data_IF_363852252585
#
_entry.id   IF_363852252585
#
_cell.length_a   1.000
_cell.length_b   1.000
_cell.length_c   1.000
_cell.angle_alpha   90.00
_cell.angle_beta   90.00
_cell.angle_gamma   90.00
#
_symmetry.space_group_name_H-M   'P 1'
#
loop_
_entity.id
_entity.type
_entity.pdbx_description
1 polymer ?
#
# COMPACT_ATOMS: atom_id res chain seq x y z
N UNK A 1 13.52 -2.33 -9.68
CA UNK A 1 12.40 -2.91 -9.14
C UNK A 1 12.57 -2.96 -7.79
N UNK A 2 11.98 -2.96 -6.76
CA UNK A 2 12.03 -3.35 -5.55
C UNK A 2 11.22 -4.90 -5.17
N UNK A 3 12.09 -5.72 -4.49
CA UNK A 3 11.91 -7.18 -4.34
C UNK A 3 12.38 -7.30 -2.85
N UNK A 4 11.92 -8.12 -1.96
CA UNK A 4 12.78 -8.54 -0.99
C UNK A 4 11.52 -9.45 0.16
N UNK A 5 11.75 -9.44 1.06
CA UNK A 5 11.17 -10.50 1.76
C UNK A 5 10.78 -9.76 3.45
N UNK A 6 9.94 -9.92 3.58
CA UNK A 6 9.45 -9.35 5.45
C UNK A 6 9.04 -10.34 6.12
N UNK A 7 9.22 -10.31 7.39
CA UNK A 7 8.83 -10.94 8.17
C UNK A 7 7.41 -10.48 8.88
N UNK A 8 6.74 -11.48 9.52
CA UNK A 8 5.12 -11.11 9.95
C UNK A 8 4.90 -12.18 11.00
N UNK A 9 4.68 -10.95 12.34
CA UNK A 9 4.58 -11.80 13.67
C UNK A 9 2.66 -11.31 13.90
N UNK A 10 2.18 -11.87 14.91
CA UNK A 10 1.41 -11.76 15.80
C UNK A 10 1.57 -10.29 16.17
N UNK A 11 0.21 -9.62 16.83
CA UNK A 11 0.91 -7.63 17.51
C UNK A 11 0.87 -8.39 18.86
N UNK A 12 -0.08 -9.29 19.70
CA UNK A 12 0.11 -9.78 20.68
C UNK A 12 0.92 -10.50 21.22
N UNK A 13 1.38 -11.17 20.58
CA UNK A 13 3.04 -11.78 21.15
C UNK A 13 3.98 -12.23 21.00
N UNK A 14 4.05 -11.13 19.31
CA UNK A 14 5.06 -11.14 18.57
C UNK A 14 5.20 -12.74 17.93
N UNK A 15 4.46 -13.81 18.11
CA UNK A 15 4.15 -14.79 17.33
C UNK A 15 4.95 -14.89 15.91
N UNK A 16 5.92 -15.67 15.31
CA UNK A 16 6.31 -15.68 13.97
C UNK A 16 4.73 -16.16 13.35
N UNK A 17 4.67 -15.47 12.25
CA UNK A 17 3.25 -15.89 11.40
C UNK A 17 3.60 -16.19 9.81
N UNK A 18 4.75 -15.49 10.03
CA UNK A 18 5.57 -16.20 8.29
C UNK A 18 6.22 -15.28 8.32
N UNK A 19 6.47 -15.00 6.19
CA UNK A 19 7.25 -14.52 5.48
C UNK A 19 6.50 -14.52 4.53
N UNK A 20 6.36 -12.57 3.82
CA UNK A 20 6.09 -12.64 2.43
C UNK A 20 7.20 -12.25 1.41
N UNK A 21 7.58 -12.63 0.81
CA UNK A 21 8.18 -12.67 -0.32
C UNK A 21 7.65 -11.80 -1.44
N UNK A 22 8.13 -10.43 -1.83
CA UNK A 22 7.45 -9.69 -2.66
C UNK A 22 8.29 -9.02 -3.64
N UNK A 23 8.11 -8.56 -5.09
CA UNK A 23 8.16 -7.53 -5.73
C UNK A 23 6.99 -6.59 -6.65
N UNK A 24 7.30 -5.07 -6.25
CA UNK A 24 7.02 -4.43 -7.15
C UNK A 24 7.75 -3.48 -8.45
N UNK A 25 6.58 -3.10 -9.09
CA UNK A 25 6.86 -2.59 -10.34
C UNK A 25 6.47 -0.79 -10.29
N UNK A 26 6.99 -0.03 -10.31
CA UNK A 26 6.65 1.04 -10.68
C UNK A 26 6.43 1.41 -12.03
N UNK A 27 5.59 2.03 -13.15
CA UNK A 27 5.25 1.87 -14.23
C UNK A 27 5.39 3.18 -14.75
N UNK A 28 5.19 3.60 -15.80
CA UNK A 28 4.12 5.05 -16.44
C UNK A 28 3.15 5.32 -15.78
N UNK A 29 2.29 4.10 -16.22
CA UNK A 29 0.50 4.00 -15.94
C UNK A 29 0.31 3.53 -14.59
N UNK A 30 1.15 4.01 -13.53
CA UNK A 30 0.83 2.66 -12.20
C UNK A 30 1.95 2.73 -11.55
N UNK A 31 1.16 1.11 -11.04
CA UNK A 31 2.07 0.79 -9.15
C UNK A 31 1.48 -0.39 -9.33
N UNK A 32 2.20 -1.88 -9.88
CA UNK A 32 1.94 -3.24 -9.30
C UNK A 32 3.05 -3.45 -8.48
N UNK A 33 2.11 -4.68 -7.46
CA UNK A 33 2.92 -5.69 -5.81
C UNK A 33 2.07 -7.04 -6.53
N UNK A 34 3.25 -7.57 -6.37
CA UNK A 34 2.91 -9.02 -5.94
C UNK A 34 3.93 -9.63 -5.66
N UNK A 35 3.14 -10.56 -4.37
CA UNK A 35 3.63 -11.33 -3.13
C UNK A 35 3.41 -12.69 -3.10
N UNK A 36 3.56 -13.64 -2.43
CA UNK A 36 3.37 -14.95 -1.72
C UNK A 36 4.08 -14.93 -0.39
N UNK A 37 2.75 -15.33 0.43
CA UNK A 37 3.11 -15.41 2.06
C UNK A 37 3.14 -17.25 2.55
N UNK A 38 4.06 -16.87 3.26
CA UNK A 38 4.49 -18.89 3.59
C UNK A 38 4.68 -18.77 4.91
N UNK A 39 4.40 -19.95 5.68
CA UNK A 39 4.11 -20.29 6.97
C UNK A 39 5.60 -20.53 7.48
N UNK A 40 6.22 -20.19 8.57
CA UNK A 40 7.25 -20.42 8.92
C UNK A 40 7.59 -22.29 8.90
N UNK A 41 7.19 -23.08 8.41
CA UNK A 41 6.78 -24.28 8.17
C UNK A 41 7.55 -24.40 6.40
N UNK A 42 6.96 -23.29 5.70
CA UNK A 42 6.93 -22.90 4.53
C UNK A 42 6.45 -23.57 3.36
N UNK A 43 5.18 -23.83 4.27
CA UNK A 43 3.83 -23.61 3.86
C UNK A 43 3.16 -22.72 3.12
N UNK A 44 2.86 -22.45 1.93
CA UNK A 44 2.12 -22.08 1.25
C UNK A 44 0.89 -21.03 1.71
N UNK A 45 0.52 -19.75 1.98
CA UNK A 45 -0.43 -19.45 3.14
C UNK A 45 -1.72 -18.33 2.07
N UNK A 46 -1.11 -17.93 1.11
CA UNK A 46 -1.78 -17.12 0.38
C UNK A 46 -0.78 -16.08 -0.51
N UNK A 47 -1.65 -15.34 -1.40
CA UNK A 47 -0.77 -14.02 -2.38
C UNK A 47 -1.92 -13.26 -2.73
N UNK A 48 -0.94 -11.64 -2.56
CA UNK A 48 -1.25 -10.56 -3.41
C UNK A 48 -0.95 -10.21 -4.48
N UNK A 49 -1.86 -9.78 -5.42
CA UNK A 49 -1.38 -9.43 -6.85
C UNK A 49 -2.10 -8.20 -6.67
N UNK A 50 -1.72 -6.84 -6.46
CA UNK A 50 -2.27 -5.54 -6.55
C UNK A 50 -1.84 -4.50 -7.68
N UNK A 51 -2.52 -3.99 -8.54
CA UNK A 51 -2.01 -3.48 -9.34
C UNK A 51 -3.20 -1.79 -9.29
N UNK A 52 -2.41 -0.43 -9.21
CA UNK A 52 -2.89 1.12 -9.15
C UNK A 52 -3.21 1.84 -10.38
N UNK A 53 -3.58 2.79 -10.69
CA UNK A 53 -3.24 3.28 -11.78
C UNK A 53 -2.60 5.05 -11.03
N UNK A 54 -2.65 5.84 -11.91
CA UNK A 54 -1.39 7.12 -11.89
C UNK A 54 -1.80 7.82 -10.56
N UNK A 55 -3.47 7.52 -10.07
CA UNK A 55 -3.84 8.16 -9.41
C UNK A 55 -3.88 7.47 -7.60
N UNK A 56 -2.86 5.97 -7.72
CA UNK A 56 -2.86 5.20 -6.54
C UNK A 56 -4.35 4.63 -6.67
N UNK A 57 -5.39 4.35 -7.08
CA UNK A 57 -6.41 4.00 -7.25
C UNK A 57 -6.33 2.25 -7.76
N UNK A 58 -6.87 1.38 -6.49
CA UNK A 58 -6.89 -0.29 -6.95
C UNK A 58 -7.48 -0.55 -8.39
N UNK A 59 -7.35 -0.71 -9.41
CA UNK A 59 -7.45 -1.03 -10.79
C UNK A 59 -7.74 -2.88 -10.79
N UNK A 60 -7.04 -3.03 -10.37
CA UNK A 60 -6.66 -4.85 -9.93
C UNK A 60 -6.73 -5.31 -8.39
N UNK A 61 -7.17 -6.10 -8.10
CA UNK A 61 -6.52 -7.03 -6.64
C UNK A 61 -7.16 -8.83 -6.78
N UNK A 62 -5.98 -9.10 -6.98
CA UNK A 62 -6.30 -10.50 -6.44
C UNK A 62 -5.60 -11.14 -5.60
N UNK A 63 -6.16 -11.67 -4.55
CA UNK A 63 -6.16 -11.43 -3.26
C UNK A 63 -6.58 -13.37 -2.77
N UNK A 64 -5.44 -14.47 -2.54
CA UNK A 64 -5.66 -15.63 -2.46
C UNK A 64 -5.46 -16.02 -0.86
N UNK A 65 -6.20 -17.09 0.21
CA UNK A 65 -5.65 -17.09 1.65
C UNK A 65 -6.45 -18.26 1.45
N UNK A 66 -5.40 -19.30 1.77
CA UNK A 66 -5.84 -20.75 1.97
C UNK A 66 -6.15 -21.43 0.20
N UNK A 67 -7.75 -21.67 0.55
CA UNK A 67 -8.30 -22.07 -1.48
C UNK A 67 -9.29 -20.97 -1.54
N UNK A 68 -9.26 -20.16 -0.99
CA UNK A 68 -10.48 -18.93 -0.96
C UNK A 68 -9.70 -17.76 -1.89
N UNK A 69 -10.67 -16.98 -2.78
CA UNK A 69 -10.12 -16.31 -3.71
C UNK A 69 -10.90 -15.33 -4.09
N UNK A 70 -10.49 -13.68 -3.79
CA UNK A 70 -11.04 -12.60 -4.18
C UNK A 70 -10.44 -12.45 -5.50
N UNK A 71 -11.41 -11.28 -6.21
CA UNK A 71 -10.75 -10.54 -7.56
C UNK A 71 -11.78 -9.28 -6.97
N UNK A 72 -10.91 -8.11 -7.36
CA UNK A 72 -11.72 -7.14 -7.16
C UNK A 72 -11.15 -5.54 -7.51
N UNK A 73 -11.81 -4.40 -7.72
CA UNK A 73 -11.25 -3.18 -8.10
C UNK A 73 -11.64 -2.02 -6.91
N UNK A 74 -11.18 -0.51 -7.25
CA UNK A 74 -11.48 0.44 -6.41
C UNK A 74 -11.54 1.78 -7.21
N UNK A 75 -12.85 1.73 -7.84
CA UNK A 75 -12.67 3.07 -8.82
C UNK A 75 -13.93 3.90 -8.14
N UNK A 76 -14.95 4.30 -8.39
CA UNK A 76 -15.98 4.42 -7.81
C UNK A 76 -17.23 3.74 -6.76
N UNK A 77 -15.97 3.08 -5.77
CA UNK A 77 -16.20 2.59 -5.19
C UNK A 77 -15.66 1.33 -4.94
N UNK A 78 -15.66 -0.18 -4.05
CA UNK A 78 -15.14 -0.70 -3.90
C UNK A 78 -16.19 -2.10 -4.64
N UNK A 79 -15.92 -2.83 -5.80
CA UNK A 79 -16.31 -4.02 -6.10
C UNK A 79 -15.33 -5.34 -5.86
N UNK A 80 -15.85 -6.49 -5.66
CA UNK A 80 -15.09 -7.89 -5.58
C UNK A 80 -16.17 -8.91 -5.83
N UNK A 81 -15.62 -10.06 -6.45
CA UNK A 81 -16.03 -11.07 -6.34
C UNK A 81 -15.00 -11.96 -5.55
N UNK A 82 -15.61 -12.80 -4.79
CA UNK A 82 -15.01 -13.66 -3.51
C UNK A 82 -15.40 -15.18 -4.22
N UNK A 83 -14.48 -16.35 -4.24
CA UNK A 83 -14.77 -17.31 -5.19
C UNK A 83 -14.62 -18.58 -3.72
N UNK A 84 -15.52 -19.29 -3.45
CA UNK A 84 -15.32 -20.28 -2.79
C UNK A 84 -13.82 -21.47 -3.09
N UNK A 85 -13.15 -22.32 -2.07
CA UNK A 85 -12.31 -23.08 -2.94
C UNK A 85 -12.69 -24.22 -3.92
N UNK A 86 -13.84 -24.62 -4.24
CA UNK A 86 -14.16 -25.51 -5.26
C UNK A 86 -14.61 -24.23 -6.63
N UNK A 87 -14.60 -23.48 -6.90
CA UNK A 87 -14.71 -22.35 -7.73
C UNK A 87 -16.45 -23.12 -7.99
N UNK A 88 -17.30 -23.43 -7.15
CA UNK A 88 -18.39 -23.76 -7.85
C UNK A 88 -19.33 -22.56 -6.81
N UNK A 89 -18.81 -21.73 -6.40
CA UNK A 89 -19.62 -20.29 -5.20
C UNK A 89 -18.80 -18.87 -5.47
N UNK A 90 -19.40 -18.37 -6.37
CA UNK A 90 -19.11 -16.95 -6.06
C UNK A 90 -19.96 -16.14 -5.66
N UNK A 91 -19.56 -15.15 -4.49
CA UNK A 91 -20.36 -13.80 -4.35
C UNK A 91 -19.83 -12.79 -4.31
N UNK A 92 -20.40 -11.97 -5.11
CA UNK A 92 -19.75 -10.36 -5.72
C UNK A 92 -20.41 -9.72 -4.43
N UNK A 93 -19.88 -8.44 -4.57
CA UNK A 93 -20.17 -7.49 -3.36
C UNK A 93 -19.72 -6.05 -4.02
N UNK A 94 -20.18 -4.72 -3.46
CA UNK A 94 -19.84 -3.25 -3.61
C UNK A 94 -20.25 -2.60 -2.50
N UNK A 95 -19.61 -2.05 -2.17
CA UNK A 95 -19.44 -0.76 -1.21
C UNK A 95 -18.55 0.48 -1.41
N UNK A 96 -19.59 1.55 -0.83
CA UNK A 96 -18.91 2.81 -0.86
C UNK A 96 -17.70 2.57 0.38
N UNK A 97 -16.71 2.31 -0.50
CA UNK A 97 -15.18 2.29 0.54
C UNK A 97 -14.15 3.24 -0.63
N UNK A 98 -13.42 3.46 -0.40
CA UNK A 98 -12.14 4.27 -1.17
C UNK A 98 -10.85 3.29 -2.16
N UNK A 99 -10.45 2.17 -1.16
CA UNK A 99 -9.95 0.98 -1.28
C UNK A 99 -10.21 -0.10 -0.32
N UNK A 100 -8.95 -0.90 -0.59
CA UNK A 100 -9.00 -2.09 0.12
C UNK A 100 -7.88 -1.64 1.19
N UNK A 101 -7.68 -2.68 2.42
CA UNK A 101 -6.84 -3.12 3.02
C UNK A 101 -6.41 -4.66 3.57
N UNK A 102 -5.26 -4.79 4.44
CA UNK A 102 -5.21 -6.08 4.90
C UNK A 102 -3.78 -6.06 5.73
N UNK A 103 -3.61 -7.12 5.67
CA UNK A 103 -2.14 -7.87 6.55
C UNK A 103 -0.52 -7.41 5.70
N UNK A 104 -1.03 -7.92 4.34
CA UNK A 104 0.43 -7.46 3.18
C UNK A 104 0.75 -6.51 3.25
N UNK A 105 1.76 -5.50 3.38
CA UNK A 105 2.30 -4.75 3.00
C UNK A 105 1.59 -3.91 1.57
N UNK A 106 1.54 -4.62 0.74
CA UNK A 106 0.92 -4.08 -0.47
C UNK A 106 -0.15 -2.85 -0.29
N UNK A 107 -0.94 -3.35 0.78
CA UNK A 107 -1.96 -2.37 1.06
C UNK A 107 -2.00 -0.94 1.77
N UNK A 108 -0.55 -1.04 2.93
CA UNK A 108 -0.13 -0.02 3.30
C UNK A 108 0.20 0.94 2.22
N UNK A 109 1.30 0.55 1.51
CA UNK A 109 1.91 1.35 0.12
C UNK A 109 1.00 1.96 -0.70
N UNK A 110 -0.37 1.08 -1.26
CA UNK A 110 -1.78 1.25 -1.99
C UNK A 110 -2.22 2.43 -1.23
N UNK A 111 -2.58 2.55 -0.12
CA UNK A 111 -2.71 3.39 1.02
C UNK A 111 -2.32 5.15 0.81
N UNK A 112 -0.60 4.88 1.09
CA UNK A 112 -0.23 6.24 0.73
C UNK A 112 0.06 6.72 -0.78
N UNK A 113 -0.08 6.15 -1.41
CA UNK A 113 -0.24 6.65 -2.55
C UNK A 113 -1.28 6.99 -3.74
N UNK A 114 -2.67 6.57 -2.69
CA UNK A 114 -4.11 7.14 -3.13
C UNK A 114 -3.98 8.16 -2.51
N UNK A 115 -3.61 8.42 -0.99
CA UNK A 115 -3.70 9.10 -0.23
C UNK A 115 -3.03 10.79 -0.59
N UNK A 116 -1.62 10.72 -0.70
CA UNK A 116 -0.66 11.58 -1.06
C UNK A 116 -0.67 12.82 -0.29
N UNK A 117 -0.30 12.30 0.85
CA UNK A 117 -0.52 12.83 2.25
C UNK A 117 1.29 13.67 2.10
N UNK A 118 0.96 14.88 2.42
CA UNK A 118 2.34 15.50 2.55
C UNK A 118 2.56 16.03 4.07
N UNK A 119 3.33 16.72 4.67
CA UNK A 119 3.76 17.43 6.13
C UNK A 119 2.54 18.46 6.65
N UNK A 120 1.74 18.89 5.66
CA UNK A 120 1.05 20.15 5.99
C UNK A 120 -0.32 19.53 5.36
N UNK A 121 -0.64 18.70 5.16
CA UNK A 121 -1.91 18.03 4.87
C UNK A 121 -2.64 17.28 6.05
N UNK A 122 -4.20 17.75 6.18
CA UNK A 122 -4.77 17.27 7.64
C UNK A 122 -5.41 15.90 7.76
N UNK A 123 -5.10 15.75 8.78
CA UNK A 123 -5.58 14.18 9.19
C UNK A 123 -6.60 13.79 8.13
N UNK A 124 -6.63 12.39 7.35
CA UNK A 124 -7.49 12.50 6.67
C UNK A 124 -8.29 10.84 6.42
N UNK A 125 -9.87 11.16 7.04
CA UNK A 125 -10.28 10.06 6.66
C UNK A 125 -10.69 8.96 5.85
N UNK A 126 -10.44 7.80 5.49
CA UNK A 126 -10.66 6.64 4.50
C UNK A 126 -11.28 5.45 4.86
N UNK A 127 -12.09 5.20 4.39
CA UNK A 127 -13.45 3.99 4.29
C UNK A 127 -12.85 2.99 3.58
N UNK A 128 -12.05 1.85 4.20
CA UNK A 128 -11.67 0.26 3.46
C UNK A 128 -12.56 -0.32 3.45
N UNK A 129 -11.70 -1.46 2.76
CA UNK A 129 -12.70 -2.88 3.21
C UNK A 129 -11.70 -4.13 3.04
N UNK A 130 -11.41 -4.87 4.09
CA UNK A 130 -10.75 -5.90 4.42
C UNK A 130 -11.31 -7.02 4.37
N UNK A 131 -10.62 -8.09 3.40
CA UNK A 131 -10.87 -9.46 3.38
C UNK A 131 -9.92 -10.29 4.82
N UNK A 132 -11.06 -11.08 5.74
CA UNK A 132 -10.17 -11.43 6.86
C UNK A 132 -9.94 -13.13 6.84
N UNK A 133 -9.50 -13.95 7.33
CA UNK A 133 -8.70 -15.13 7.09
C UNK A 133 -10.01 -15.39 7.98
N UNK A 134 -10.13 -17.43 7.60
CA UNK A 134 -9.77 -17.82 6.91
C UNK A 134 -10.15 -18.05 4.84
N UNK A 135 -11.63 -17.30 5.43
CA UNK A 135 -12.47 -17.50 4.11
C UNK A 135 -12.39 -16.42 3.74
N UNK A 136 -11.64 -15.09 3.51
CA UNK A 136 -12.26 -13.69 2.98
C UNK A 136 -13.29 -13.17 3.11
N UNK A 137 -13.81 -13.03 4.26
CA UNK A 137 -14.96 -12.46 4.69
C UNK A 137 -14.65 -11.02 4.22
N UNK A 138 -15.94 -10.09 3.56
CA UNK A 138 -15.11 -8.65 3.46
C UNK A 138 -15.71 -7.78 4.83
N UNK A 139 -15.39 -7.24 5.22
CA UNK A 139 -15.14 -6.08 6.34
C UNK A 139 -14.93 -4.68 5.57
N UNK A 140 -15.92 -3.75 6.41
CA UNK A 140 -15.70 -2.31 5.84
C UNK A 140 -15.36 -1.89 6.63
N UNK A 141 -14.28 -0.94 7.13
CA UNK A 141 -13.80 -0.18 8.21
C UNK A 141 -13.11 1.45 7.88
N UNK A 142 -13.43 2.49 8.81
CA UNK A 142 -13.10 3.77 8.81
C UNK A 142 -11.81 3.75 9.36
N UNK A 143 -11.15 4.35 9.19
CA UNK A 143 -9.42 4.45 9.46
C UNK A 143 -9.20 6.23 8.93
N UNK A 144 -8.11 6.43 10.09
CA UNK A 144 -7.86 7.93 10.19
C UNK A 144 -5.67 8.09 9.48
N UNK A 145 -5.80 8.83 8.78
CA UNK A 145 -3.94 8.65 8.15
C UNK A 145 -3.56 10.02 8.29
N UNK A 146 -2.39 10.20 8.95
CA UNK A 146 -1.92 11.61 8.87
C UNK A 146 -0.34 10.85 8.69
N UNK A 147 0.42 11.97 7.75
CA UNK A 147 1.86 12.12 7.74
C UNK A 147 2.63 13.19 9.04
N UNK A 148 3.53 12.12 9.61
CA UNK A 148 3.23 13.17 10.96
C UNK A 148 5.38 13.24 10.88
N UNK A 149 6.35 12.81 9.65
CA UNK A 149 7.40 12.78 9.74
C UNK A 149 8.26 12.71 8.03
N UNK A 150 8.90 13.09 7.44
CA UNK A 150 9.06 12.98 6.28
C UNK A 150 10.90 13.32 6.38
N UNK A 151 11.68 12.35 6.69
CA UNK A 151 13.21 12.26 6.92
C UNK A 151 13.86 11.78 5.69
N UNK A 152 14.98 12.69 5.52
CA UNK A 152 15.69 12.39 4.49
C UNK A 152 17.40 11.58 5.22
N UNK A 153 17.71 10.22 5.34
CA UNK A 153 18.47 9.65 5.61
C UNK A 153 19.77 9.15 4.44
N UNK A 154 20.86 9.69 4.39
CA UNK A 154 21.87 9.43 4.20
C UNK A 154 22.57 7.85 3.73
N UNK A 155 22.57 7.36 2.32
CA UNK A 155 22.76 6.06 2.12
C UNK A 155 23.77 5.86 1.04
N UNK A 156 24.68 4.98 0.90
CA UNK A 156 25.61 4.47 -0.21
C UNK A 156 25.00 5.07 -1.59
N UNK A 157 23.31 4.74 -1.77
CA UNK A 157 23.11 4.86 -3.16
C UNK A 157 22.15 6.11 -2.97
N UNK A 158 22.48 7.23 -2.43
CA UNK A 158 21.65 8.42 -2.42
C UNK A 158 20.91 8.78 -1.05
N UNK A 159 20.17 9.53 -1.05
CA UNK A 159 19.21 10.10 0.11
C UNK A 159 17.96 8.80 -0.09
N UNK A 160 17.63 8.46 1.07
CA UNK A 160 15.92 7.63 1.30
C UNK A 160 15.49 8.72 2.25
N UNK A 161 14.34 8.51 1.69
CA UNK A 161 13.54 9.40 2.16
C UNK A 161 12.24 8.18 2.66
N UNK A 162 12.25 8.63 4.70
CA UNK A 162 11.56 7.64 5.15
C UNK A 162 10.29 8.44 5.54
N UNK A 163 9.35 8.23 5.03
CA UNK A 163 7.64 9.00 5.79
C UNK A 163 7.18 7.72 6.39
N UNK A 164 7.09 8.35 7.99
CA UNK A 164 6.48 7.97 9.01
C UNK A 164 4.44 8.70 8.78
N UNK A 165 3.59 7.29 8.95
CA UNK A 165 2.28 7.56 9.58
C UNK A 165 1.60 7.24 10.16
N UNK A 166 0.75 8.02 11.06
CA UNK A 166 0.53 7.56 12.12
C UNK A 166 -0.91 7.14 11.78
N UNK A 167 -1.96 6.29 11.64
CA UNK A 167 -3.10 5.42 11.26
C UNK A 167 -3.49 5.03 12.53
N UNK A 168 -4.84 5.14 12.80
CA UNK A 168 -6.11 5.26 13.44
C UNK A 168 -6.94 4.34 12.71
N UNK A 169 -7.97 3.21 13.45
CA UNK A 169 -8.60 2.59 13.56
C UNK A 169 -9.98 3.40 14.17
N UNK A 170 -10.99 3.79 13.73
CA UNK A 170 -11.80 4.85 13.97
C UNK A 170 -12.91 3.82 14.74
N UNK A 171 -12.77 2.93 14.62
CA UNK A 171 -14.05 1.86 15.43
C UNK A 171 -13.53 1.15 16.33
N UNK A 172 -12.06 0.93 17.01
CA UNK A 172 -11.49 0.52 18.09
C UNK A 172 -11.09 1.82 18.52
N UNK A 173 -10.24 2.41 17.82
CA UNK A 173 -9.33 3.92 18.76
C UNK A 173 -8.06 3.17 18.69
N UNK A 174 -7.68 2.23 18.32
CA UNK A 174 -6.46 1.58 17.89
C UNK A 174 -5.26 2.27 17.07
N UNK A 175 -4.22 2.78 17.32
CA UNK A 175 -3.17 3.46 16.55
C UNK A 175 -2.19 2.90 16.39
N UNK A 176 -1.94 2.93 15.55
CA UNK A 176 -0.12 2.67 15.31
C UNK A 176 0.90 3.91 14.36
N UNK A 177 1.89 3.22 14.30
CA UNK A 177 2.61 3.78 13.39
C UNK A 177 2.90 3.01 11.82
N UNK A 178 3.20 3.68 11.26
CA UNK A 178 3.73 2.68 9.62
C UNK A 178 5.39 3.38 9.17
N UNK A 179 6.59 3.06 8.90
CA UNK A 179 7.56 3.84 7.92
C UNK A 179 7.34 3.46 6.68
N UNK A 180 7.62 4.01 5.67
CA UNK A 180 7.45 3.78 4.40
C UNK A 180 8.33 4.87 3.84
N UNK A 181 9.46 3.78 2.96
CA UNK A 181 10.00 4.50 2.02
C UNK A 181 9.97 4.49 0.27
N UNK A 182 9.21 5.51 -0.22
CA UNK A 182 8.82 5.42 -1.35
C UNK A 182 7.78 4.35 -1.73
N UNK A 183 8.42 3.33 -1.92
CA UNK A 183 7.10 1.68 -2.14
C UNK A 183 7.55 0.52 -1.31
N UNK A 184 8.09 0.92 -0.44
CA UNK A 184 8.58 -0.55 0.34
C UNK A 184 8.22 0.13 1.93
N UNK A 185 7.22 -0.63 2.74
CA UNK A 185 7.40 -0.61 3.74
C UNK A 185 8.56 -1.13 4.63
N UNK A 186 8.67 0.02 5.49
CA UNK A 186 10.10 -0.51 6.52
C UNK A 186 9.72 -1.45 7.67
N UNK A 187 8.93 -0.65 8.44
CA UNK A 187 7.72 -1.48 9.60
C UNK A 187 6.77 -0.75 9.71
N UNK A 188 5.96 -1.64 10.41
CA UNK A 188 4.69 -1.91 10.86
C UNK A 188 4.23 -2.38 11.53
N UNK A 189 3.14 -3.04 12.06
CA UNK A 189 2.59 -3.57 13.08
C UNK A 189 2.56 -4.73 12.67
N UNK A 190 3.17 -5.57 13.58
CA UNK A 190 3.42 -7.11 13.10
C UNK A 190 4.13 -7.31 11.26
N UNK A 191 4.14 -6.39 11.18
CA UNK A 191 5.61 -6.38 9.75
C UNK A 191 6.97 -5.65 9.82
N UNK A 192 7.81 -6.07 9.47
CA UNK A 192 9.35 -6.08 9.45
C UNK A 192 9.95 -6.34 8.29
N UNK A 193 10.75 -5.75 7.49
CA UNK A 193 11.40 -5.76 6.58
C UNK A 193 13.34 -6.16 6.57
N UNK A 194 12.77 -7.78 6.43
CA UNK A 194 14.06 -8.21 6.82
C UNK A 194 15.48 -8.60 5.48
N UNK A 195 14.92 -8.47 4.40
CA UNK A 195 15.85 -8.18 3.34
C UNK A 195 14.82 -7.53 1.90
N UNK A 196 16.45 -6.82 1.64
CA UNK A 196 15.86 -6.01 0.17
C UNK A 196 16.72 -5.71 -0.72
N UNK A 197 16.69 -6.62 -2.15
CA UNK A 197 17.88 -7.03 -2.93
C UNK A 197 18.27 -5.30 -3.49
N UNK A 198 16.99 -4.87 -3.91
CA UNK A 198 17.12 -4.02 -5.07
C UNK A 198 16.22 -2.66 -3.84
N UNK A 199 17.25 -0.70 -3.97
CA UNK A 199 16.71 0.07 -3.24
C UNK A 199 14.86 0.43 -3.24
N UNK A 200 13.98 1.13 -2.49
CA UNK A 200 12.97 1.53 -2.54
C UNK A 200 13.00 2.21 -4.14
N UNK A 201 11.96 2.33 -4.78
CA UNK A 201 11.63 3.29 -6.25
C UNK A 201 11.26 4.55 -5.58
N UNK A 202 11.98 6.04 -5.96
CA UNK A 202 11.75 7.18 -5.60
C UNK A 202 10.35 7.67 -5.51
N UNK A 203 9.76 8.31 -4.10
CA UNK A 203 8.49 9.30 -4.42
C UNK A 203 8.35 9.79 -5.61
N UNK A 204 7.33 9.66 -6.67
CA UNK A 204 6.85 10.34 -7.75
C UNK A 204 7.14 11.70 -7.19
N UNK A 205 8.09 12.60 -7.34
CA UNK A 205 8.24 14.50 -7.12
C UNK A 205 7.18 14.98 -7.61
N UNK A 206 5.87 15.21 -6.88
CA UNK A 206 5.05 16.33 -7.47
C UNK A 206 6.22 17.71 -7.75
N UNK A 207 6.76 17.66 -8.80
CA UNK A 207 7.46 18.72 -9.69
C UNK A 207 6.20 20.08 -10.04
N UNK A 208 6.01 20.98 -9.11
CA UNK A 208 5.38 22.20 -9.31
C UNK A 208 6.16 22.84 -10.86
N UNK A 209 5.10 22.66 -11.20
CA UNK A 209 5.67 23.86 -12.93
C UNK A 209 6.11 24.87 -12.70
N UNK A 210 7.46 24.74 -12.08
CA UNK A 210 8.36 26.30 -12.38
C UNK A 210 7.81 27.07 -13.11
N UNK A 211 7.34 28.68 -13.29
CA UNK A 211 6.97 29.26 -14.32
C UNK A 211 8.17 29.90 -14.34
N UNK A 212 8.91 29.63 -15.69
CA UNK A 212 9.22 30.11 -16.39
C UNK A 212 8.86 31.46 -17.18
N UNK A 213 8.34 32.43 -16.79
CA UNK A 213 7.55 34.00 -17.53
C UNK A 213 9.10 34.27 -17.50
N UNK A 214 10.11 34.20 -18.25
CA UNK A 214 11.18 35.25 -18.56
C UNK A 214 10.34 36.70 -19.46
N UNK A 215 10.46 37.58 -19.05
CA UNK A 215 10.10 38.97 -19.54
C UNK A 215 10.60 39.12 -20.78
N UNK A 216 10.12 39.29 -22.15
CA UNK A 216 10.73 39.99 -23.23
C UNK A 216 10.88 41.05 -23.08
N UNK A 217 12.22 41.49 -22.44
CA UNK A 217 12.32 42.82 -23.06
C UNK A 217 12.35 42.95 -24.59
N UNK A 218 11.11 44.61 -24.74
CA UNK A 218 11.11 44.80 -26.30
C UNK A 218 12.63 46.00 -26.32
N UNK A 219 12.92 46.12 -27.69
CA UNK A 219 13.76 47.36 -27.73
C UNK A 219 13.20 48.21 -28.33
N UNK A 220 13.58 49.38 -27.52
CA UNK A 220 13.07 50.76 -28.12
C UNK A 220 13.98 51.15 -29.49
N UNK A 221 13.04 51.61 -30.31
CA UNK A 221 14.16 52.63 -31.06
C UNK A 221 13.66 53.12 -32.68
N UNK A 222 13.37 54.21 -32.61
CA UNK A 222 13.27 55.28 -33.40
C UNK A 222 11.39 55.15 -34.60
#
# INVERSE_FOLDING_TARGET
MPRGRYSLHDLHDHTPLGEEHFHCAPGPSGWRYVSQTTSPSGDHLGSVDLALDELGRPIRLELHAASWQVRGAALEGVTWVRTDPTGSHATEGNVRAHTFAGTSPAFLVALTRLLRLTPDSPTTRVRVVTFTDPVLAPRTSDQSWALVNSEAHATDNGPLIVDEYQVSALDTGEQHTVHIAGDVVLAAPGIELEHLETPPSPRASTTAADEDASPASGPDAL
#
